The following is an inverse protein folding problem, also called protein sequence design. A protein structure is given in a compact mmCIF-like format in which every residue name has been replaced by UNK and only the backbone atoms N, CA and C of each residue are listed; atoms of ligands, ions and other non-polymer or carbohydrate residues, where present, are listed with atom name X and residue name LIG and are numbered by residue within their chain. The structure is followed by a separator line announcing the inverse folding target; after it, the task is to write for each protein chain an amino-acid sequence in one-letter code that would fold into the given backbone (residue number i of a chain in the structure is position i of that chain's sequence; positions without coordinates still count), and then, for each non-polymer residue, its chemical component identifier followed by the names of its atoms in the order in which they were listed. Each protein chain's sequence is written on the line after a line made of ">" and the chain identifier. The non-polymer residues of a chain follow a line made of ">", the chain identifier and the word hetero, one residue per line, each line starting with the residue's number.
data_IF_116377157076
#
_entry.id   IF_116377157076
#
_cell.length_a   1.000
_cell.length_b   1.000
_cell.length_c   1.000
_cell.angle_alpha   90.00
_cell.angle_beta   90.00
_cell.angle_gamma   90.00
#
_symmetry.space_group_name_H-M   'P 1'
#
loop_
_entity.id
_entity.type
_entity.pdbx_description
1 polymer ?
#
# COMPACT_ATOMS: atom_id res chain seq x y z
N UNK A 1 -40.58 -11.69 -11.27
CA UNK A 1 -39.33 -11.14 -12.19
C UNK A 1 -38.72 -10.19 -11.47
N UNK A 2 -37.42 -10.53 -10.44
CA UNK A 2 -36.83 -9.80 -10.33
C UNK A 2 -35.27 -9.56 -11.11
N UNK A 3 -35.21 -8.68 -12.11
CA UNK A 3 -34.38 -8.16 -12.75
C UNK A 3 -33.01 -7.72 -11.75
N UNK A 4 -32.03 -8.83 -11.46
CA UNK A 4 -30.81 -8.77 -10.81
C UNK A 4 -29.70 -7.96 -11.33
N UNK A 5 -29.82 -6.78 -11.45
CA UNK A 5 -29.26 -5.66 -12.01
C UNK A 5 -27.80 -5.88 -11.06
N UNK A 6 -26.76 -7.23 -11.70
CA UNK A 6 -25.57 -7.45 -10.95
C UNK A 6 -24.55 -6.44 -10.78
N UNK A 7 -24.69 -4.90 -10.22
CA UNK A 7 -23.79 -4.32 -9.99
C UNK A 7 -21.90 -5.17 -10.38
N UNK A 8 -21.10 -4.48 -11.21
CA UNK A 8 -19.95 -4.72 -11.71
C UNK A 8 -19.49 -5.05 -10.68
N UNK A 9 -18.98 -6.22 -10.58
CA UNK A 9 -17.63 -6.85 -9.97
C UNK A 9 -16.41 -5.86 -10.57
N UNK A 10 -16.00 -5.26 -9.32
CA UNK A 10 -14.83 -4.47 -9.32
C UNK A 10 -13.50 -5.32 -9.36
N UNK A 11 -13.57 -5.68 -10.76
CA UNK A 11 -12.40 -5.71 -11.65
C UNK A 11 -11.34 -4.76 -11.61
N UNK A 12 -10.40 -4.89 -10.71
CA UNK A 12 -9.01 -4.73 -11.49
C UNK A 12 -8.62 -3.42 -11.96
N UNK A 13 -8.96 -2.38 -11.15
CA UNK A 13 -7.82 -1.30 -11.14
C UNK A 13 -6.41 -1.92 -10.68
N UNK A 14 -5.14 -2.16 -11.51
CA UNK A 14 -4.34 -2.70 -11.76
C UNK A 14 -3.86 -1.51 -10.33
N UNK A 15 -3.09 -2.10 -9.02
CA UNK A 15 -2.43 -1.47 -8.01
C UNK A 15 -1.50 -0.91 -8.83
N UNK A 16 -1.11 0.85 -8.72
CA UNK A 16 -0.22 1.31 -9.68
C UNK A 16 1.17 0.80 -9.24
N UNK A 17 1.25 0.68 -10.50
CA UNK A 17 3.30 0.21 -10.57
C UNK A 17 4.13 0.36 -9.57
N UNK A 18 4.07 2.24 -8.76
CA UNK A 18 5.26 2.33 -7.90
C UNK A 18 5.01 1.20 -7.06
N UNK A 19 3.59 0.73 -6.59
CA UNK A 19 3.60 -0.15 -5.44
C UNK A 19 4.00 -1.32 -5.88
N UNK A 20 4.33 -1.61 -6.71
CA UNK A 20 4.87 -3.00 -7.36
C UNK A 20 6.19 -2.67 -7.03
N UNK A 21 6.72 -1.86 -7.73
CA UNK A 21 8.31 -1.59 -7.83
C UNK A 21 8.87 -1.38 -5.91
N UNK A 22 8.34 -1.18 -5.16
CA UNK A 22 8.26 -1.20 -3.81
C UNK A 22 9.45 -2.23 -3.34
N UNK A 23 9.16 -3.52 -3.34
CA UNK A 23 9.75 -4.85 -3.28
C UNK A 23 11.21 -4.79 -3.69
N UNK A 24 11.57 -3.47 -4.83
CA UNK A 24 12.79 -3.66 -5.21
C UNK A 24 13.49 -2.47 -5.19
N UNK A 25 12.98 -1.50 -4.26
CA UNK A 25 12.94 0.31 -4.35
C UNK A 25 14.62 0.04 -3.29
N UNK A 26 15.16 1.19 -4.04
CA UNK A 26 16.45 0.99 -3.46
C UNK A 26 16.47 1.90 -2.41
N UNK A 27 15.32 2.69 -2.71
CA UNK A 27 14.88 3.84 -1.69
C UNK A 27 14.45 3.00 -0.21
N UNK A 28 13.92 2.13 -0.59
CA UNK A 28 14.08 1.17 0.55
C UNK A 28 14.35 0.40 1.66
N UNK A 29 15.65 0.92 1.71
CA UNK A 29 17.41 0.49 2.13
C UNK A 29 17.01 -0.22 3.18
N UNK A 30 16.46 -0.36 4.70
CA UNK A 30 16.58 -0.87 5.83
C UNK A 30 15.11 -1.28 5.99
N UNK A 31 15.09 -2.30 6.92
CA UNK A 31 14.36 -3.63 6.86
C UNK A 31 13.20 -3.06 8.09
N UNK A 32 13.96 -2.45 9.14
CA UNK A 32 13.96 -2.30 10.28
C UNK A 32 13.22 -0.30 10.26
N UNK A 33 14.06 0.32 9.56
CA UNK A 33 13.76 1.32 9.13
C UNK A 33 12.49 2.27 9.36
N UNK A 34 11.69 3.10 9.95
CA UNK A 34 10.57 3.76 9.25
C UNK A 34 10.13 4.93 8.30
N UNK A 35 9.43 4.40 7.69
CA UNK A 35 9.37 5.23 6.56
C UNK A 35 8.00 5.89 6.68
N UNK A 36 7.60 7.25 6.63
CA UNK A 36 6.43 7.92 6.70
C UNK A 36 5.40 8.18 5.11
N UNK A 37 4.37 8.35 5.38
CA UNK A 37 3.48 8.69 3.76
C UNK A 37 3.82 10.00 3.05
N UNK A 38 4.67 10.52 4.00
CA UNK A 38 5.27 12.03 3.76
C UNK A 38 6.33 11.80 2.91
N UNK A 39 7.25 10.79 3.02
CA UNK A 39 8.39 10.88 2.28
C UNK A 39 8.36 9.84 1.23
N UNK A 40 7.15 8.92 1.51
CA UNK A 40 7.07 7.77 0.32
C UNK A 40 6.02 9.13 -1.23
N UNK A 41 5.31 9.74 -0.22
CA UNK A 41 4.41 10.91 -1.35
C UNK A 41 5.51 11.24 -2.24
N UNK A 42 6.39 11.83 -1.46
CA UNK A 42 7.34 12.60 -2.12
C UNK A 42 8.77 11.67 -3.26
N UNK A 43 8.75 10.37 -2.60
CA UNK A 43 9.64 9.41 -3.38
C UNK A 43 8.34 9.12 -4.67
N UNK A 44 7.41 8.56 -4.66
CA UNK A 44 6.90 8.23 -5.68
C UNK A 44 6.37 9.21 -6.32
N UNK A 45 6.18 10.53 -6.38
CA UNK A 45 5.28 11.41 -6.98
C UNK A 45 3.67 11.45 -6.58
N UNK A 46 3.36 11.38 -5.55
CA UNK A 46 2.06 10.88 -5.25
C UNK A 46 1.21 11.45 -4.23
N UNK A 47 0.09 11.59 -4.08
CA UNK A 47 -0.66 12.45 -2.72
C UNK A 47 -0.67 11.25 -1.26
N UNK A 48 -0.35 11.92 -0.27
CA UNK A 48 -0.57 11.33 0.91
C UNK A 48 -1.14 10.55 1.32
N UNK A 49 -2.51 10.37 0.59
CA UNK A 49 -3.88 9.84 0.68
C UNK A 49 -3.95 8.51 -0.35
N UNK A 50 -2.86 8.73 -1.63
CA UNK A 50 -3.18 7.70 -2.48
C UNK A 50 -1.66 6.56 -1.65
N UNK A 51 -0.87 7.18 -1.26
CA UNK A 51 0.11 5.99 -0.52
C UNK A 51 -1.00 5.20 0.07
N UNK A 52 -1.10 6.23 1.29
CA UNK A 52 -1.64 5.54 2.37
C UNK A 52 -3.20 4.70 2.53
N UNK A 53 -3.88 5.13 1.21
CA UNK A 53 -4.71 3.87 0.90
C UNK A 53 -4.55 2.65 0.15
N UNK A 54 -3.43 3.13 -1.19
CA UNK A 54 -3.02 1.72 -1.68
C UNK A 54 -2.14 0.77 -0.75
N UNK A 55 -1.16 1.44 0.30
CA UNK A 55 -0.68 0.19 0.95
C UNK A 55 -1.99 -0.60 2.08
N UNK A 56 -2.64 -0.09 2.63
CA UNK A 56 -3.64 -0.49 3.58
C UNK A 56 -4.58 -1.46 2.59
N UNK A 57 -5.43 -0.68 1.86
CA UNK A 57 -6.11 -1.87 0.61
C UNK A 57 -5.14 -3.01 0.54
N UNK A 58 -4.24 -2.94 -0.15
CA UNK A 58 -3.48 -4.58 -0.33
C UNK A 58 -3.31 -5.13 0.66
N UNK A 59 -2.64 -4.53 1.86
CA UNK A 59 -2.96 -5.16 2.77
C UNK A 59 -3.94 -5.73 3.37
N UNK A 60 -5.08 -5.37 3.68
CA UNK A 60 -6.46 -5.88 3.90
C UNK A 60 -6.69 -7.04 3.33
N UNK A 61 -6.60 -6.61 1.73
CA UNK A 61 -6.92 -7.44 0.56
C UNK A 61 -6.05 -8.93 0.34
N UNK A 62 -4.91 -8.88 0.56
CA UNK A 62 -3.56 -9.64 0.59
C UNK A 62 -3.88 -10.66 1.84
N UNK A 63 -4.29 -10.30 3.34
CA UNK A 63 -4.39 -11.27 4.54
C UNK A 63 -5.60 -11.14 5.19
N UNK A 64 -6.74 -10.36 4.66
CA UNK A 64 -8.03 -10.99 4.88
C UNK A 64 -8.15 -10.06 7.29
N UNK A 65 -7.47 -9.23 6.51
CA UNK A 65 -7.18 -8.37 8.39
C UNK A 65 -7.07 -7.04 8.25
N UNK A 66 -7.29 -6.04 8.55
CA UNK A 66 -6.99 -4.75 9.49
C UNK A 66 -5.59 -4.69 9.32
N UNK A 67 -4.64 -3.65 8.83
CA UNK A 67 -3.79 -3.12 8.99
C UNK A 67 -3.64 -2.02 10.39
N UNK A 68 -3.17 -1.93 11.24
CA UNK A 68 -2.89 -0.97 12.58
C UNK A 68 -1.98 -0.30 12.18
N UNK A 69 -1.61 1.24 11.14
CA UNK A 69 -0.25 1.90 11.42
C UNK A 69 -0.24 1.95 12.88
N UNK A 70 1.56 2.78 12.68
CA UNK A 70 1.81 3.54 13.87
C UNK A 70 1.47 4.88 13.65
N UNK A 71 1.09 6.04 14.23
CA UNK A 71 0.25 7.24 14.16
C UNK A 71 1.61 7.85 15.26
N UNK A 72 2.35 8.69 14.89
CA UNK A 72 2.92 10.02 15.05
C UNK A 72 2.82 11.54 14.87
N UNK A 73 2.68 12.18 15.90
CA UNK A 73 2.70 13.91 15.99
C UNK A 73 3.81 14.35 15.40
N UNK A 74 4.38 14.85 14.18
CA UNK A 74 5.11 15.48 14.14
C UNK A 74 5.77 16.83 14.97
N UNK A 75 7.05 17.65 14.49
CA UNK A 75 6.81 18.97 15.17
C UNK A 75 6.33 20.22 14.52
N UNK A 76 5.56 19.51 13.77
CA UNK A 76 4.53 20.62 13.20
C UNK A 76 3.01 20.06 13.74
N UNK A 77 3.03 19.30 14.44
CA UNK A 77 1.54 19.39 15.00
C UNK A 77 0.91 18.02 13.91
N UNK A 78 1.82 18.01 12.84
CA UNK A 78 0.48 17.20 11.75
C UNK A 78 0.66 15.58 12.19
N UNK A 79 -0.17 14.88 11.89
CA UNK A 79 0.06 13.51 12.27
C UNK A 79 0.58 12.88 10.88
N UNK A 80 1.06 11.95 11.28
CA UNK A 80 1.55 11.05 10.64
C UNK A 80 1.60 9.74 10.46
N UNK A 81 1.59 8.82 9.36
CA UNK A 81 1.73 7.53 9.72
C UNK A 81 3.06 6.44 9.06
N UNK A 82 3.57 6.09 9.75
CA UNK A 82 4.99 5.08 9.69
C UNK A 82 4.73 3.43 9.06
N UNK A 83 5.45 3.15 8.16
CA UNK A 83 5.29 1.96 7.68
C UNK A 83 6.90 1.23 7.67
N UNK A 84 7.23 0.71 8.55
CA UNK A 84 8.61 -0.41 8.48
C UNK A 84 8.83 -1.26 6.98
N UNK A 85 10.25 -0.86 6.76
CA UNK A 85 10.47 -0.74 5.19
C UNK A 85 10.31 -2.56 4.93
N UNK A 86 10.68 -3.69 5.58
CA UNK A 86 10.42 -4.88 5.89
C UNK A 86 8.84 -5.11 5.40
N UNK A 87 8.34 -4.05 5.90
CA UNK A 87 6.63 -4.44 5.70
C UNK A 87 6.20 -3.89 4.27
N UNK A 88 6.54 -2.77 4.04
CA UNK A 88 6.69 -2.13 2.81
C UNK A 88 7.29 -3.18 1.50
N UNK A 89 8.53 -4.17 1.45
CA UNK A 89 8.57 -5.14 0.26
C UNK A 89 7.57 -6.25 0.35
N UNK A 90 7.14 -6.73 1.89
CA UNK A 90 6.52 -7.63 2.07
C UNK A 90 5.35 -7.70 1.10
N UNK A 91 4.39 -6.47 1.56
CA UNK A 91 2.82 -6.39 0.76
C UNK A 91 2.67 -6.17 -1.12
N UNK A 92 4.43 -5.38 -1.02
CA UNK A 92 4.68 -5.31 -2.45
C UNK A 92 4.79 -6.83 -2.74
N UNK A 93 6.00 -7.20 -2.71
CA UNK A 93 6.21 -8.96 -3.24
C UNK A 93 5.24 -9.72 -2.86
N UNK A 94 4.34 -9.83 -1.88
CA UNK A 94 3.15 -10.74 -1.92
C UNK A 94 1.72 -10.56 -2.79
N UNK A 95 1.66 -9.27 -3.31
CA UNK A 95 0.94 -8.27 -4.45
C UNK A 95 1.30 -9.04 -5.61
N UNK A 96 2.76 -8.50 -6.08
CA UNK A 96 3.05 -9.63 -7.07
C UNK A 96 2.73 -10.89 -7.20
N UNK A 97 3.16 -11.51 -6.23
CA UNK A 97 2.58 -13.42 -6.22
C UNK A 97 1.40 -13.41 -6.60
N UNK A 98 0.68 -13.13 -6.05
CA UNK A 98 -0.65 -13.27 -6.05
C UNK A 98 -1.24 -13.03 -7.90
N UNK A 99 -0.50 -11.71 -8.24
CA UNK A 99 -0.61 -11.53 -9.55
C UNK A 99 -0.51 -12.32 -10.47
N UNK A 100 0.88 -12.81 -10.39
CA UNK A 100 1.34 -13.80 -10.73
C UNK A 100 0.97 -15.19 -11.13
N UNK A 101 0.49 -15.52 -10.00
CA UNK A 101 -0.50 -17.07 -10.43
C UNK A 101 -1.95 -16.83 -10.97
N UNK A 102 -2.20 -15.45 -11.04
CA UNK A 102 -3.22 -15.31 -12.08
C UNK A 102 -3.29 -14.90 -13.47
N UNK A 103 -2.04 -14.86 -13.88
CA UNK A 103 -1.76 -15.48 -15.59
C UNK A 103 -1.54 -17.06 -15.96
#
# INVERSE_FOLDING_TARGET
>A
MTNNIKSPKFFGRPTAAWFIAMSSDSFIREDDAEYSVCDLAIHYKKTKSTIRNVILRNYEKLYDKKFEPKYIINENGVTEVLFKGKFLKKISSDYIRENEYLR
#
